data_IF_136465988158
#
_entry.id   IF_136465988158
#
_cell.length_a   1.000
_cell.length_b   1.000
_cell.length_c   1.000
_cell.angle_alpha   90.00
_cell.angle_beta   90.00
_cell.angle_gamma   90.00
#
_symmetry.space_group_name_H-M   'P 1'
#
loop_
_entity.id
_entity.type
_entity.pdbx_description
1 polymer ?
#
# COMPACT_ATOMS: atom_id res chain seq x y z
N UNK A 1 5.37 -20.02 -3.00
CA UNK A 1 5.25 -18.43 -1.94
C UNK A 1 4.57 -17.82 -3.19
N UNK A 2 3.40 -16.91 -2.98
CA UNK A 2 3.12 -15.87 -4.00
C UNK A 2 3.67 -14.66 -4.00
N UNK A 3 4.02 -14.17 -5.00
CA UNK A 3 5.02 -12.97 -5.31
C UNK A 3 4.31 -11.88 -4.30
N UNK A 4 4.19 -12.01 -3.27
CA UNK A 4 4.29 -10.76 -2.19
C UNK A 4 5.29 -9.68 -1.98
N UNK A 5 5.18 -8.70 -3.31
CA UNK A 5 5.93 -7.53 -3.79
C UNK A 5 4.96 -6.67 -3.87
N UNK A 6 3.80 -5.99 -3.79
CA UNK A 6 2.99 -4.87 -3.74
C UNK A 6 2.97 -4.32 -1.96
N UNK A 7 2.86 -3.45 -2.28
CA UNK A 7 2.35 -2.34 -1.02
C UNK A 7 1.66 -2.00 -1.29
N UNK A 8 0.31 -1.82 -0.31
CA UNK A 8 -0.89 -1.09 -0.31
C UNK A 8 -0.86 0.92 0.39
N UNK A 9 -1.07 1.80 -0.69
CA UNK A 9 -0.80 2.75 -0.72
C UNK A 9 -2.37 3.58 -0.18
N UNK A 10 -2.93 3.70 1.00
CA UNK A 10 -4.35 5.14 0.69
C UNK A 10 -4.09 6.09 0.26
N UNK A 11 -4.68 6.72 -0.36
CA UNK A 11 -4.85 7.31 -1.39
C UNK A 11 -5.71 9.02 -0.33
N UNK A 12 -6.67 8.36 0.30
CA UNK A 12 -7.51 9.30 1.40
C UNK A 12 -6.47 9.48 2.08
N UNK A 13 -5.90 8.95 2.84
CA UNK A 13 -4.79 9.26 3.88
C UNK A 13 -3.68 9.99 3.46
N UNK A 14 -3.37 9.84 2.21
CA UNK A 14 -2.03 10.53 1.84
C UNK A 14 -2.43 12.08 1.32
N UNK A 15 -3.37 12.52 0.87
CA UNK A 15 -3.73 13.97 1.02
C UNK A 15 -2.76 14.80 2.08
N UNK A 16 -1.86 15.34 1.20
CA UNK A 16 -1.22 16.77 2.30
C UNK A 16 -0.56 15.88 3.29
N UNK A 17 0.23 14.59 3.22
CA UNK A 17 1.06 14.01 4.31
C UNK A 17 1.64 12.62 2.68
N UNK A 18 3.06 12.41 3.62
CA UNK A 18 3.65 11.27 2.26
C UNK A 18 3.04 10.01 2.81
N UNK A 19 2.96 9.64 1.54
CA UNK A 19 2.04 8.49 1.21
C UNK A 19 1.88 7.78 2.60
N UNK A 20 0.14 7.37 2.80
CA UNK A 20 -0.11 6.71 3.97
C UNK A 20 -0.18 5.12 3.54
N UNK A 21 0.98 4.31 3.93
CA UNK A 21 1.00 2.63 3.96
C UNK A 21 0.15 1.85 4.65
N UNK A 22 -0.54 0.85 4.22
CA UNK A 22 -1.41 -0.12 5.21
C UNK A 22 -1.08 -0.99 4.97
N UNK A 23 -1.76 -1.91 6.15
CA UNK A 23 -1.82 -3.23 6.56
C UNK A 23 -2.97 -3.73 6.71
N UNK A 24 -3.19 -5.19 6.54
CA UNK A 24 -4.61 -5.63 6.52
C UNK A 24 -5.02 -5.96 7.81
N UNK A 25 -4.52 -6.47 9.04
CA UNK A 25 -4.82 -6.51 10.26
C UNK A 25 -4.08 -5.91 10.88
N UNK A 26 -4.08 -5.12 12.43
CA UNK A 26 -3.44 -4.74 13.41
C UNK A 26 -2.89 -6.21 13.76
N UNK A 27 -1.24 -6.23 13.14
CA UNK A 27 -0.42 -8.05 13.79
C UNK A 27 -0.28 -7.42 15.50
N UNK A 28 -0.50 -8.39 16.39
CA UNK A 28 0.29 -8.20 17.25
C UNK A 28 1.09 -8.37 17.64
N UNK A 29 1.57 -7.99 18.56
CA UNK A 29 2.96 -7.21 19.62
C UNK A 29 4.17 -8.57 19.35
N UNK A 30 3.85 -9.70 19.15
CA UNK A 30 4.16 -10.98 18.69
C UNK A 30 4.52 -11.39 17.59
N UNK A 31 4.07 -10.89 16.63
CA UNK A 31 3.69 -11.18 15.37
C UNK A 31 4.79 -10.41 14.43
N UNK A 32 5.25 -11.32 13.19
CA UNK A 32 6.11 -10.24 12.09
C UNK A 32 4.89 -9.08 11.62
N UNK A 33 5.18 -7.92 11.92
CA UNK A 33 4.24 -6.66 12.09
C UNK A 33 4.00 -6.26 10.41
N UNK A 34 2.22 -6.36 10.61
CA UNK A 34 1.16 -6.04 9.76
C UNK A 34 0.73 -4.85 10.00
N UNK A 35 1.75 -3.32 9.78
CA UNK A 35 1.12 -2.07 9.95
C UNK A 35 0.23 -1.30 9.03
N UNK A 36 -0.24 -0.63 9.95
CA UNK A 36 -1.17 0.91 9.04
C UNK A 36 -0.33 1.72 10.04
N UNK A 37 -0.14 2.45 8.97
CA UNK A 37 0.02 4.07 9.82
C UNK A 37 1.56 4.75 9.70
N UNK A 38 2.64 3.90 8.56
CA UNK A 38 3.55 4.99 8.58
C UNK A 38 3.37 5.92 7.89
N UNK A 39 4.03 7.12 7.80
CA UNK A 39 4.28 7.92 6.82
C UNK A 39 5.38 7.37 5.76
N UNK A 40 5.05 7.51 4.80
CA UNK A 40 5.53 6.65 3.86
C UNK A 40 7.11 6.29 3.36
N UNK A 41 7.96 7.52 4.03
CA UNK A 41 9.28 7.90 3.25
C UNK A 41 10.19 7.20 4.40
N UNK A 42 10.42 6.77 4.93
CA UNK A 42 11.02 6.06 6.03
C UNK A 42 10.97 4.78 6.49
N UNK A 43 9.64 4.08 6.36
CA UNK A 43 9.83 2.99 7.04
C UNK A 43 9.10 1.38 7.08
N UNK A 44 9.68 2.05 5.24
CA UNK A 44 8.62 1.13 3.91
C UNK A 44 9.06 -0.27 3.90
N UNK A 45 10.16 -0.82 4.33
CA UNK A 45 10.72 -2.03 4.37
C UNK A 45 9.99 -2.43 5.05
N UNK A 46 9.12 -2.05 6.53
CA UNK A 46 8.14 -2.64 7.36
C UNK A 46 6.90 -2.97 7.17
N UNK A 47 6.82 -2.75 6.17
CA UNK A 47 5.48 -2.94 5.37
C UNK A 47 5.01 -3.71 4.85
N UNK A 48 3.83 -4.25 5.47
CA UNK A 48 3.28 -5.52 4.60
C UNK A 48 3.24 -5.39 3.45
N UNK A 49 3.88 -7.06 2.40
CA UNK A 49 3.82 -6.93 1.22
C UNK A 49 2.93 -7.99 0.89
N UNK A 50 1.49 -7.65 -0.62
CA UNK A 50 1.05 -8.55 -1.26
C UNK A 50 1.40 -8.97 -2.60
N UNK A 51 0.71 -10.35 -2.18
CA UNK A 51 0.18 -10.61 -3.75
C UNK A 51 -1.11 -9.81 -4.11
N UNK A 52 -2.08 -9.50 -5.63
CA UNK A 52 -2.46 -9.20 -6.15
C UNK A 52 -4.10 -10.12 -5.27
N UNK A 53 -3.32 -11.60 -5.54
CA UNK A 53 -4.48 -12.54 -5.02
C UNK A 53 -5.09 -12.67 -3.24
N UNK A 54 -3.92 -12.00 -2.47
CA UNK A 54 -3.80 -11.87 -1.04
C UNK A 54 -4.84 -10.61 -0.72
N UNK A 55 -4.18 -9.66 -1.70
CA UNK A 55 -4.48 -8.47 -1.50
C UNK A 55 -6.09 -8.38 -1.88
N UNK A 56 -7.07 -8.91 -2.90
CA UNK A 56 -8.01 -9.03 -3.76
C UNK A 56 -9.37 -9.96 -2.43
N UNK A 57 -8.45 -11.28 -2.33
CA UNK A 57 -9.11 -11.82 -1.07
C UNK A 57 -9.01 -11.51 0.27
N UNK A 58 -8.33 -10.20 0.46
CA UNK A 58 -8.60 -9.92 2.02
C UNK A 58 -9.61 -8.10 1.32
N UNK A 59 -9.18 -7.26 0.55
CA UNK A 59 -9.38 -6.08 0.52
C UNK A 59 -10.57 -5.97 -0.81
N UNK A 60 -10.57 -7.17 -1.02
CA UNK A 60 -11.70 -6.53 -2.37
C UNK A 60 -12.97 -6.30 -2.83
N UNK A 61 -13.22 -4.92 -2.13
CA UNK A 61 -14.62 -4.32 -1.53
C UNK A 61 -14.23 -2.59 -2.09
N UNK A 62 -15.60 -1.96 -3.10
CA UNK A 62 -15.52 -1.30 -4.22
C UNK A 62 -14.85 0.15 -3.99
N UNK A 63 -14.47 0.25 -2.93
CA UNK A 63 -13.47 1.55 -2.50
C UNK A 63 -11.99 1.45 -2.72
N UNK A 64 -11.74 -0.08 -2.93
CA UNK A 64 -10.34 -0.55 -3.21
C UNK A 64 -10.19 -0.82 -4.57
N UNK A 65 -8.98 -0.28 -5.32
CA UNK A 65 -8.50 -0.54 -6.33
C UNK A 65 -7.57 -2.57 -6.21
N UNK A 66 -8.17 -3.10 -6.53
CA UNK A 66 -7.24 -4.36 -6.30
C UNK A 66 -7.44 -5.42 -7.69
N UNK A 67 -7.52 -4.54 -8.61
CA UNK A 67 -7.56 -5.29 -10.19
C UNK A 67 -6.08 -5.80 -10.79
N UNK A 68 -5.15 -4.32 -10.42
CA UNK A 68 -4.15 -4.60 -10.98
C UNK A 68 -3.36 -3.27 -10.47
N UNK A 69 -2.15 -3.68 -10.10
CA UNK A 69 -1.25 -2.09 -9.19
C UNK A 69 -1.04 -1.06 -10.19
N UNK A 70 -1.40 0.17 -9.68
CA UNK A 70 -0.48 1.16 -10.39
C UNK A 70 0.74 1.62 -10.11
N UNK A 71 0.75 2.77 -11.08
CA UNK A 71 2.40 2.87 -11.53
C UNK A 71 2.90 4.01 -10.21
N UNK A 72 3.93 4.30 -10.03
CA UNK A 72 3.97 5.20 -8.55
C UNK A 72 4.66 6.76 -9.55
N UNK A 73 3.77 7.38 -9.08
CA UNK A 73 3.81 8.82 -9.88
C UNK A 73 3.58 9.80 -8.67
N UNK A 74 4.20 10.73 -8.90
CA UNK A 74 4.25 12.71 -8.54
C UNK A 74 2.60 12.81 -8.18
N UNK A 75 2.22 12.31 -8.69
CA UNK A 75 0.39 13.06 -9.29
C UNK A 75 -0.70 11.66 -8.56
N UNK A 76 0.50 10.31 -7.69
CA UNK A 76 -0.59 9.28 -7.99
C UNK A 76 -1.88 9.58 -6.61
N UNK A 77 -2.07 10.41 -5.59
CA UNK A 77 -3.04 10.79 -4.87
C UNK A 77 -4.21 11.31 -5.87
N UNK A 78 -4.09 12.36 -6.76
CA UNK A 78 -5.04 12.92 -7.59
C UNK A 78 -5.51 12.28 -8.55
N UNK A 79 -4.47 11.28 -9.64
CA UNK A 79 -5.02 9.95 -10.42
C UNK A 79 -5.77 9.43 -9.68
N UNK A 80 -5.51 9.25 -8.83
CA UNK A 80 -6.87 7.80 -8.31
C UNK A 80 -7.15 7.67 -6.57
N UNK A 81 -8.01 9.37 -6.74
CA UNK A 81 -8.89 9.65 -5.98
C UNK A 81 -9.90 8.73 -5.92
N UNK A 82 -10.96 8.49 -6.92
CA UNK A 82 -11.52 8.13 -6.88
C UNK A 82 -11.55 6.60 -5.83
N UNK A 83 -10.21 6.07 -5.58
CA UNK A 83 -9.94 4.85 -4.30
C UNK A 83 -9.62 5.42 -3.20
N UNK A 84 -10.43 4.59 -2.33
CA UNK A 84 -9.08 4.26 -1.21
C UNK A 84 -8.10 4.03 -0.67
N UNK A 85 -7.88 3.52 -1.17
CA UNK A 85 -6.03 2.30 -1.80
C UNK A 85 -6.11 1.93 -2.90
N UNK A 86 -4.68 1.81 -3.17
CA UNK A 86 -3.85 1.03 -4.45
C UNK A 86 -3.26 0.45 -4.32
N UNK A 87 -2.55 -0.32 -4.63
CA UNK A 87 -1.37 -1.50 -4.75
C UNK A 87 -0.49 -0.71 -5.58
N UNK A 88 0.83 -0.57 -5.33
CA UNK A 88 2.33 -0.07 -5.83
C UNK A 88 3.19 -1.05 -5.62
N UNK A 89 4.06 -1.31 -6.88
CA UNK A 89 5.06 -1.82 -7.17
C UNK A 89 6.48 -1.44 -5.58
N UNK A 90 6.57 -2.62 -4.86
CA UNK A 90 7.91 -2.28 -3.47
C UNK A 90 9.02 -1.74 -4.23
N UNK A 91 9.49 -1.87 -5.17
CA UNK A 91 11.07 -1.71 -5.64
C UNK A 91 10.45 -0.67 -6.73
N UNK A 92 9.26 -0.15 -7.47
CA UNK A 92 9.11 1.07 -7.61
C UNK A 92 9.06 2.09 -6.61
N UNK A 93 8.13 2.08 -5.61
CA UNK A 93 8.18 2.59 -4.39
C UNK A 93 9.52 3.37 -3.90
N UNK A 94 10.28 2.20 -3.89
CA UNK A 94 11.29 2.71 -2.90
C UNK A 94 11.97 3.40 -4.03
N UNK A 95 12.53 3.38 -5.34
CA UNK A 95 13.18 3.88 -5.69
C UNK A 95 12.59 5.33 -5.81
N UNK A 96 11.40 5.59 -6.17
CA UNK A 96 10.53 6.89 -5.72
C UNK A 96 10.62 7.97 -4.51
N UNK A 97 11.10 6.89 -3.58
CA UNK A 97 11.03 7.99 -2.32
C UNK A 97 12.11 7.90 -1.71
N UNK A 98 13.56 7.29 -2.25
CA UNK A 98 14.55 7.36 -2.09
C UNK A 98 15.55 8.45 -2.54
#
# INVERSE_FOLDING_TARGET
MKDRKYLAVSIKHSAGTRFTLWGWERTKDEQERCFTGYLGTIDYDKCELYSLEDFQKHYGHGVIKCDKPVKMTMDLVRKWDEYDTVLVDYEEYKAFVS
#
